data_IF_502990652715
#
_entry.id   IF_502990652715
#
_cell.length_a   1.000
_cell.length_b   1.000
_cell.length_c   1.000
_cell.angle_alpha   90.00
_cell.angle_beta   90.00
_cell.angle_gamma   90.00
#
_symmetry.space_group_name_H-M   'P 1'
#
loop_
_entity.id
_entity.type
_entity.pdbx_description
1 polymer ?
2 non-polymer ?
3 water ?
#
# COMPACT_ATOMS: atom_id res chain seq x y z
N UNK A 17 29.94 8.75 -5.40
CA UNK A 17 28.63 8.46 -4.82
C UNK A 17 28.68 8.49 -3.32
N UNK A 18 27.85 9.32 -2.74
CA UNK A 18 27.70 9.27 -1.34
C UNK A 18 26.24 8.88 -1.09
N UNK A 19 26.04 7.78 -0.39
CA UNK A 19 24.68 7.33 -0.11
C UNK A 19 23.99 8.28 0.85
N UNK A 20 22.85 8.81 0.46
CA UNK A 20 22.10 9.68 1.30
C UNK A 20 21.48 9.02 2.53
N UNK A 21 21.16 9.82 3.52
CA UNK A 21 20.65 9.35 4.82
C UNK A 21 19.25 8.76 4.83
N UNK A 22 18.39 9.43 4.10
CA UNK A 22 16.98 9.05 4.00
C UNK A 22 16.56 9.13 2.55
N UNK A 23 16.93 8.13 1.80
CA UNK A 23 16.67 8.03 0.39
C UNK A 23 15.30 7.40 0.11
N UNK A 24 14.95 7.33 -1.16
CA UNK A 24 13.68 6.76 -1.55
C UNK A 24 13.60 5.36 -0.98
N UNK A 25 14.67 4.61 -1.08
CA UNK A 25 14.66 3.23 -0.64
C UNK A 25 14.44 3.06 0.84
N UNK A 26 15.00 3.99 1.60
CA UNK A 26 14.83 3.88 3.02
C UNK A 26 13.36 4.00 3.35
N UNK A 27 12.70 4.96 2.75
CA UNK A 27 11.30 5.13 3.00
C UNK A 27 10.46 3.96 2.55
N UNK A 28 10.79 3.40 1.39
CA UNK A 28 10.07 2.24 0.92
C UNK A 28 10.25 1.04 1.85
N UNK A 29 11.46 0.87 2.38
CA UNK A 29 11.66 -0.25 3.27
C UNK A 29 10.84 -0.13 4.54
N UNK A 30 10.90 1.05 5.11
CA UNK A 30 10.13 1.28 6.28
C UNK A 30 8.65 1.17 6.00
N UNK A 31 8.22 1.67 4.85
CA UNK A 31 6.80 1.58 4.47
C UNK A 31 6.35 0.11 4.39
N UNK A 32 7.19 -0.68 3.79
CA UNK A 32 6.88 -2.05 3.52
C UNK A 32 6.78 -2.85 4.80
N UNK A 33 7.65 -2.57 5.75
CA UNK A 33 7.48 -3.17 7.03
C UNK A 33 6.30 -2.64 7.87
N UNK A 34 6.28 -1.34 8.10
CA UNK A 34 5.27 -0.76 8.96
C UNK A 34 3.87 -0.93 8.41
N UNK A 35 3.73 -0.83 7.10
CA UNK A 35 2.43 -0.82 6.54
C UNK A 35 2.00 -2.12 5.91
N UNK A 36 2.78 -3.16 6.07
CA UNK A 36 2.31 -4.69 5.50
C UNK A 36 2.76 -5.77 6.36
N UNK A 37 4.26 -5.83 6.38
CA UNK A 37 4.76 -7.03 7.03
C UNK A 37 4.44 -7.07 8.52
N UNK A 38 4.64 -5.94 9.14
CA UNK A 38 4.32 -5.86 10.56
C UNK A 38 2.85 -6.17 10.81
N UNK A 39 2.04 -5.76 9.88
CA UNK A 39 0.61 -5.99 10.01
C UNK A 39 0.13 -7.44 9.87
N UNK A 40 0.76 -8.14 8.96
CA UNK A 40 0.37 -9.49 8.65
C UNK A 40 1.14 -10.63 9.34
N UNK A 41 2.32 -10.36 9.88
CA UNK A 41 3.09 -11.45 10.44
C UNK A 41 2.45 -12.17 11.62
N UNK A 42 1.76 -11.41 12.50
CA UNK A 42 1.15 -12.08 13.65
C UNK A 42 0.10 -13.11 13.29
N UNK A 43 -0.69 -12.86 12.27
CA UNK A 43 -1.75 -13.78 11.93
C UNK A 43 -1.47 -14.75 10.81
N UNK A 44 -0.28 -14.71 10.26
CA UNK A 44 0.03 -15.49 9.13
C UNK A 44 -0.11 -17.00 9.35
N UNK A 45 0.45 -17.46 10.45
CA UNK A 45 0.35 -18.87 10.72
C UNK A 45 -1.08 -19.38 10.99
N UNK A 46 -1.88 -18.54 11.60
CA UNK A 46 -3.27 -18.92 11.78
C UNK A 46 -3.99 -19.10 10.44
N UNK A 47 -3.70 -18.20 9.52
CA UNK A 47 -4.26 -18.27 8.17
C UNK A 47 -3.77 -19.51 7.45
N UNK A 48 -2.51 -19.84 7.64
CA UNK A 48 -1.94 -21.04 7.09
C UNK A 48 -2.59 -22.32 7.65
N UNK A 49 -2.84 -22.32 8.94
CA UNK A 49 -3.48 -23.48 9.56
C UNK A 49 -4.87 -23.70 8.96
N UNK A 50 -5.57 -22.61 8.74
CA UNK A 50 -6.88 -22.66 8.10
C UNK A 50 -6.79 -23.17 6.70
N UNK A 51 -5.79 -22.73 5.94
CA UNK A 51 -5.59 -23.19 4.60
C UNK A 51 -5.34 -24.70 4.61
N UNK A 52 -4.54 -25.15 5.56
CA UNK A 52 -4.15 -26.55 5.63
C UNK A 52 -5.35 -27.44 5.92
N UNK A 53 -6.27 -26.91 6.69
CA UNK A 53 -7.48 -27.63 6.98
C UNK A 53 -8.29 -27.88 5.74
N UNK A 54 -8.27 -26.97 4.81
CA UNK A 54 -9.01 -27.07 3.56
C UNK A 54 -8.28 -27.81 2.47
N UNK A 55 -6.97 -27.87 2.56
CA UNK A 55 -6.14 -28.36 1.50
C UNK A 55 -5.27 -29.55 1.87
N UNK A 56 -5.74 -30.36 2.79
CA UNK A 56 -5.04 -31.57 3.19
C UNK A 56 -3.56 -31.36 3.53
N UNK A 57 -3.32 -30.36 4.35
CA UNK A 57 -1.98 -30.07 4.79
C UNK A 57 -0.98 -29.84 3.71
N UNK A 58 -1.39 -29.09 2.71
CA UNK A 58 -0.52 -28.80 1.59
C UNK A 58 0.75 -28.07 2.01
N UNK A 59 0.63 -27.18 2.95
CA UNK A 59 1.77 -26.42 3.43
C UNK A 59 2.32 -27.12 4.68
N UNK A 60 3.01 -28.22 4.48
CA UNK A 60 3.29 -29.08 5.63
C UNK A 60 4.49 -28.77 6.46
N UNK A 61 5.62 -28.63 5.88
CA UNK A 61 6.74 -28.32 6.73
C UNK A 61 6.96 -26.84 6.99
N UNK A 62 7.88 -26.52 7.87
CA UNK A 62 8.18 -25.15 8.17
C UNK A 62 8.57 -24.40 6.92
N UNK A 63 9.29 -25.05 6.06
CA UNK A 63 9.75 -24.43 4.86
C UNK A 63 8.63 -23.99 3.93
N UNK A 64 7.52 -24.65 4.01
CA UNK A 64 6.39 -24.28 3.18
C UNK A 64 5.47 -23.29 3.89
N UNK A 65 5.85 -22.87 5.08
CA UNK A 65 5.06 -21.96 5.87
C UNK A 65 5.67 -20.59 6.05
N UNK A 66 6.60 -20.27 5.18
CA UNK A 66 7.21 -18.99 5.18
C UNK A 66 6.53 -18.08 4.16
N UNK A 67 6.71 -16.79 4.32
CA UNK A 67 6.25 -15.86 3.33
C UNK A 67 7.46 -15.54 2.44
N UNK A 68 7.48 -16.11 1.26
CA UNK A 68 8.60 -15.87 0.36
C UNK A 68 8.32 -14.67 -0.53
N UNK A 69 9.22 -13.71 -0.50
CA UNK A 69 9.10 -12.49 -1.24
C UNK A 69 10.19 -12.41 -2.29
N UNK A 70 9.76 -12.31 -3.53
CA UNK A 70 10.66 -12.14 -4.65
C UNK A 70 11.12 -10.70 -4.80
N UNK A 71 12.43 -10.56 -4.93
CA UNK A 71 13.11 -9.28 -5.08
C UNK A 71 14.02 -9.22 -6.32
N UNK A 72 13.38 -9.01 -7.47
CA UNK A 72 14.15 -8.85 -8.70
C UNK A 72 14.78 -7.45 -8.71
N UNK A 73 16.10 -7.40 -8.67
CA UNK A 73 16.78 -6.13 -8.51
C UNK A 73 16.66 -5.21 -9.75
N UNK A 74 16.38 -5.80 -10.89
CA UNK A 74 16.07 -4.99 -12.05
C UNK A 74 14.64 -4.44 -12.02
N UNK A 75 13.89 -4.80 -11.01
CA UNK A 75 12.56 -4.25 -10.80
C UNK A 75 11.53 -4.60 -11.88
N UNK A 76 11.68 -5.73 -12.52
CA UNK A 76 10.68 -6.25 -13.40
C UNK A 76 9.72 -7.09 -12.59
N UNK A 77 8.52 -6.56 -12.42
CA UNK A 77 7.50 -7.15 -11.59
C UNK A 77 6.19 -7.33 -12.30
N UNK A 78 6.05 -8.49 -12.91
CA UNK A 78 4.78 -8.84 -13.54
C UNK A 78 3.76 -9.16 -12.49
N UNK A 79 2.51 -8.89 -12.80
CA UNK A 79 1.47 -9.18 -11.85
C UNK A 79 1.14 -10.67 -11.69
N UNK A 80 1.40 -11.41 -12.76
CA UNK A 80 1.16 -12.85 -12.84
C UNK A 80 2.48 -13.62 -12.73
N UNK A 81 2.64 -14.40 -11.67
CA UNK A 81 3.90 -15.08 -11.44
C UNK A 81 4.27 -16.09 -12.52
N UNK A 82 3.25 -16.63 -13.15
CA UNK A 82 3.51 -17.62 -14.16
C UNK A 82 4.21 -17.03 -15.34
N UNK A 83 4.18 -15.72 -15.45
CA UNK A 83 4.91 -15.02 -16.49
C UNK A 83 6.42 -15.18 -16.26
N UNK A 84 6.81 -15.11 -15.02
CA UNK A 84 8.19 -15.28 -14.69
C UNK A 84 8.67 -16.69 -14.87
N UNK A 85 7.85 -17.63 -14.48
CA UNK A 85 8.13 -19.03 -14.69
C UNK A 85 6.83 -19.81 -14.75
N UNK A 86 6.62 -20.49 -15.85
CA UNK A 86 5.41 -21.24 -16.04
C UNK A 86 5.27 -22.40 -15.12
N UNK A 87 6.34 -22.77 -14.47
CA UNK A 87 6.29 -23.81 -13.47
C UNK A 87 5.84 -23.30 -12.08
N UNK A 88 5.50 -22.03 -12.01
CA UNK A 88 4.91 -21.50 -10.83
C UNK A 88 3.42 -21.37 -11.11
N UNK A 89 2.64 -22.23 -10.48
CA UNK A 89 1.22 -22.33 -10.79
C UNK A 89 0.31 -21.95 -9.62
N UNK A 90 -0.55 -20.96 -9.80
CA UNK A 90 -1.44 -20.53 -8.76
C UNK A 90 -2.34 -21.66 -8.32
N UNK A 91 -2.45 -21.83 -7.00
CA UNK A 91 -3.38 -22.81 -6.47
C UNK A 91 -4.61 -22.28 -5.75
N UNK A 92 -4.43 -21.36 -4.84
CA UNK A 92 -5.52 -20.80 -4.04
C UNK A 92 -5.01 -19.68 -3.17
N UNK A 93 -5.88 -18.84 -2.67
CA UNK A 93 -5.49 -17.82 -1.75
C UNK A 93 -5.59 -18.33 -0.30
N UNK A 94 -4.75 -17.78 0.56
CA UNK A 94 -4.98 -17.92 1.95
C UNK A 94 -6.25 -17.16 2.29
N UNK A 95 -6.83 -17.52 3.45
CA UNK A 95 -7.88 -16.71 4.02
C UNK A 95 -7.31 -15.32 4.25
N UNK A 96 -8.13 -14.31 4.09
CA UNK A 96 -7.62 -12.94 4.10
C UNK A 96 -7.74 -12.30 5.48
N UNK A 97 -6.89 -11.32 5.76
CA UNK A 97 -6.98 -10.58 7.00
C UNK A 97 -7.68 -9.25 6.68
N UNK A 98 -8.62 -8.87 7.50
CA UNK A 98 -9.25 -7.56 7.41
C UNK A 98 -9.01 -6.70 8.64
N UNK A 99 -8.57 -5.48 8.39
CA UNK A 99 -8.14 -4.60 9.46
C UNK A 99 -8.57 -3.17 9.12
N UNK A 100 -9.13 -2.45 10.09
CA UNK A 100 -9.37 -1.03 9.88
C UNK A 100 -8.06 -0.24 9.83
N UNK A 101 -7.85 0.54 8.77
CA UNK A 101 -6.56 1.20 8.57
C UNK A 101 -6.76 2.60 8.05
N UNK A 102 -6.36 3.57 8.84
CA UNK A 102 -6.30 4.94 8.40
C UNK A 102 -7.59 5.44 7.77
N UNK A 103 -8.69 5.05 8.38
CA UNK A 103 -10.01 5.42 7.97
C UNK A 103 -10.64 4.53 6.89
N UNK A 104 -9.91 3.54 6.40
CA UNK A 104 -10.51 2.55 5.54
C UNK A 104 -10.97 1.37 6.39
N UNK A 105 -12.26 1.16 6.50
CA UNK A 105 -12.75 0.02 7.22
C UNK A 105 -12.47 -1.26 6.47
N UNK A 106 -12.07 -2.27 7.24
CA UNK A 106 -11.96 -3.61 6.71
C UNK A 106 -11.00 -3.74 5.53
N UNK A 107 -9.90 -3.02 5.57
CA UNK A 107 -8.95 -3.11 4.52
C UNK A 107 -8.45 -4.55 4.52
N UNK A 108 -8.33 -5.11 3.34
CA UNK A 108 -7.99 -6.49 3.19
C UNK A 108 -6.57 -6.73 2.80
N UNK A 109 -5.95 -7.70 3.47
CA UNK A 109 -4.58 -8.12 3.17
C UNK A 109 -4.63 -9.62 2.85
N UNK A 110 -4.09 -9.96 1.70
CA UNK A 110 -4.24 -11.24 1.11
C UNK A 110 -2.90 -11.82 0.64
N UNK A 111 -2.77 -13.14 0.67
CA UNK A 111 -1.63 -13.75 0.07
C UNK A 111 -2.02 -15.00 -0.73
N UNK A 112 -1.18 -15.31 -1.71
CA UNK A 112 -1.47 -16.39 -2.65
C UNK A 112 -0.51 -17.56 -2.53
N UNK A 113 -1.06 -18.77 -2.67
CA UNK A 113 -0.32 -20.01 -2.63
C UNK A 113 -0.14 -20.62 -4.01
N UNK A 114 1.08 -21.03 -4.30
CA UNK A 114 1.46 -21.54 -5.58
C UNK A 114 2.06 -22.93 -5.45
N UNK A 115 1.80 -23.75 -6.43
CA UNK A 115 2.49 -25.00 -6.57
C UNK A 115 3.67 -24.84 -7.51
N UNK A 116 4.77 -25.50 -7.20
CA UNK A 116 5.95 -25.39 -7.98
C UNK A 116 6.15 -26.72 -8.73
N UNK A 117 6.12 -26.64 -10.03
CA UNK A 117 6.14 -27.84 -10.83
C UNK A 117 7.52 -28.24 -11.27
N UNK A 118 7.71 -29.54 -11.26
CA UNK A 118 8.86 -30.19 -11.90
C UNK A 118 8.27 -31.33 -12.74
N UNK A 119 8.60 -31.35 -14.01
CA UNK A 119 8.07 -32.34 -14.92
C UNK A 119 6.55 -32.34 -14.88
N UNK A 120 5.95 -31.18 -14.76
CA UNK A 120 4.54 -31.05 -14.89
C UNK A 120 3.78 -31.41 -13.66
N UNK A 121 4.47 -31.81 -12.61
CA UNK A 121 3.85 -32.20 -11.39
C UNK A 121 4.35 -31.38 -10.20
N UNK A 122 3.49 -31.16 -9.22
CA UNK A 122 3.88 -30.33 -8.10
C UNK A 122 4.98 -30.97 -7.31
N UNK A 123 6.03 -30.23 -7.07
CA UNK A 123 7.11 -30.65 -6.23
C UNK A 123 7.17 -29.93 -4.88
N UNK A 124 6.40 -28.86 -4.74
CA UNK A 124 6.35 -28.11 -3.51
C UNK A 124 5.23 -27.10 -3.63
N UNK A 125 4.93 -26.42 -2.54
CA UNK A 125 3.94 -25.37 -2.57
C UNK A 125 4.38 -24.35 -1.56
N UNK A 126 4.04 -23.11 -1.80
CA UNK A 126 4.39 -22.06 -0.88
C UNK A 126 3.60 -20.77 -1.10
N UNK A 127 3.73 -19.84 -0.16
CA UNK A 127 3.19 -18.51 -0.29
C UNK A 127 4.26 -17.68 -0.98
N UNK A 128 3.92 -17.04 -2.10
CA UNK A 128 4.85 -16.34 -2.94
C UNK A 128 4.24 -15.06 -3.48
N UNK A 129 5.04 -14.02 -3.48
CA UNK A 129 4.70 -12.76 -4.07
C UNK A 129 5.93 -11.93 -4.38
N UNK A 130 5.76 -10.90 -5.21
CA UNK A 130 6.80 -9.88 -5.38
C UNK A 130 6.74 -8.80 -4.32
N UNK A 131 7.89 -8.19 -4.06
CA UNK A 131 7.85 -7.01 -3.22
C UNK A 131 7.31 -5.81 -4.02
N UNK A 132 6.18 -5.32 -3.58
CA UNK A 132 5.44 -4.30 -4.28
C UNK A 132 6.18 -2.97 -4.53
N UNK A 133 7.02 -2.59 -3.60
CA UNK A 133 7.74 -1.33 -3.78
C UNK A 133 8.66 -1.35 -4.98
N UNK A 134 9.05 -2.52 -5.43
CA UNK A 134 9.89 -2.56 -6.57
C UNK A 134 9.16 -2.01 -7.81
N UNK A 135 7.84 -2.11 -7.77
CA UNK A 135 6.99 -1.48 -8.79
C UNK A 135 7.06 0.03 -8.79
N UNK A 136 7.14 0.60 -7.63
CA UNK A 136 7.31 2.02 -7.51
C UNK A 136 8.63 2.45 -8.11
N UNK A 137 9.68 1.71 -7.79
CA UNK A 137 10.96 2.07 -8.30
C UNK A 137 10.96 1.98 -9.83
N UNK A 138 10.37 0.93 -10.37
CA UNK A 138 10.34 0.81 -11.80
C UNK A 138 9.56 1.98 -12.42
N UNK A 139 8.41 2.29 -11.87
CA UNK A 139 7.64 3.41 -12.41
C UNK A 139 8.34 4.76 -12.33
N UNK A 140 9.02 5.01 -11.25
CA UNK A 140 9.76 6.24 -11.13
C UNK A 140 10.80 6.33 -12.21
N UNK A 141 11.39 5.21 -12.52
CA UNK A 141 12.43 5.20 -13.49
C UNK A 141 11.92 5.53 -14.90
N UNK A 142 10.64 5.34 -15.11
CA UNK A 142 10.00 5.55 -16.41
C UNK A 142 9.33 6.88 -16.58
N UNK A 143 9.30 7.70 -15.55
CA UNK A 143 8.62 8.97 -15.66
C UNK A 143 9.63 10.08 -15.58
N UNK A 144 9.72 10.93 -16.58
CA UNK A 144 10.66 12.02 -16.53
C UNK A 144 10.47 12.95 -15.34
N UNK A 145 9.24 13.09 -14.90
CA UNK A 145 8.93 13.91 -13.79
C UNK A 145 9.59 13.40 -12.52
N UNK A 146 9.85 12.10 -12.46
CA UNK A 146 10.46 11.55 -11.31
C UNK A 146 11.92 11.89 -11.13
N UNK A 147 12.61 12.22 -12.20
CA UNK A 147 14.02 12.43 -12.22
C UNK A 147 15.01 11.31 -11.83
N UNK A 148 14.68 10.09 -12.16
CA UNK A 148 15.22 8.88 -11.58
C UNK A 148 15.72 7.96 -12.66
N UNK A 149 17.01 7.74 -12.76
CA UNK A 149 17.62 6.90 -13.76
C UNK A 149 17.58 5.42 -13.46
N UNK A 150 17.96 4.64 -14.45
CA UNK A 150 18.13 3.21 -14.36
C UNK A 150 19.21 2.88 -13.35
N UNK A 151 20.27 3.66 -13.35
CA UNK A 151 21.33 3.48 -12.37
C UNK A 151 20.85 3.79 -10.94
N UNK A 152 20.06 4.83 -10.80
CA UNK A 152 19.49 5.17 -9.53
C UNK A 152 18.57 4.02 -9.07
N UNK A 153 17.82 3.49 -10.02
CA UNK A 153 16.87 2.45 -9.67
C UNK A 153 17.54 1.19 -9.10
N UNK A 154 18.60 0.77 -9.76
CA UNK A 154 19.29 -0.40 -9.27
C UNK A 154 19.88 -0.18 -7.87
N UNK A 155 20.48 0.98 -7.70
CA UNK A 155 21.07 1.22 -6.41
C UNK A 155 20.02 1.26 -5.30
N UNK A 156 18.90 1.88 -5.61
CA UNK A 156 17.81 1.97 -4.66
C UNK A 156 17.21 0.62 -4.37
N UNK A 157 17.14 -0.21 -5.39
CA UNK A 157 16.62 -1.54 -5.17
C UNK A 157 17.49 -2.34 -4.21
N UNK A 158 18.78 -2.24 -4.40
CA UNK A 158 19.72 -2.87 -3.48
C UNK A 158 19.66 -2.30 -2.06
N UNK A 159 19.58 -0.99 -1.95
CA UNK A 159 19.44 -0.30 -0.67
C UNK A 159 18.11 -0.69 0.04
N UNK A 160 17.05 -0.81 -0.74
CA UNK A 160 15.77 -1.23 -0.18
C UNK A 160 15.89 -2.63 0.45
N UNK A 161 16.53 -3.50 -0.25
CA UNK A 161 16.73 -4.81 0.26
C UNK A 161 17.58 -4.84 1.52
N UNK A 162 18.70 -4.14 1.49
CA UNK A 162 19.55 -4.09 2.67
C UNK A 162 18.83 -3.49 3.88
N UNK A 163 18.13 -2.40 3.66
CA UNK A 163 17.43 -1.78 4.76
C UNK A 163 16.34 -2.67 5.31
N UNK A 164 15.63 -3.31 4.43
CA UNK A 164 14.59 -4.21 4.88
C UNK A 164 15.15 -5.37 5.71
N UNK A 165 16.26 -5.90 5.28
CA UNK A 165 16.89 -6.99 6.01
C UNK A 165 17.27 -6.54 7.42
N UNK A 166 17.76 -5.33 7.52
CA UNK A 166 18.12 -4.77 8.82
C UNK A 166 16.91 -4.66 9.75
N UNK A 167 15.80 -4.18 9.21
CA UNK A 167 14.60 -4.05 9.99
C UNK A 167 14.06 -5.42 10.43
N UNK A 168 14.04 -6.35 9.50
CA UNK A 168 13.51 -7.65 9.78
C UNK A 168 14.35 -8.44 10.81
N UNK A 169 15.58 -8.07 10.97
CA UNK A 169 16.46 -8.78 11.89
C UNK A 169 15.94 -8.68 13.29
N UNK A 170 15.18 -7.64 13.59
CA UNK A 170 14.75 -7.37 14.94
C UNK A 170 13.38 -7.93 15.32
N UNK A 171 12.75 -8.62 14.40
CA UNK A 171 11.53 -9.32 14.66
C UNK A 171 11.77 -10.53 15.56
N UNK A 172 10.87 -10.76 16.51
CA UNK A 172 11.01 -11.97 17.32
C UNK A 172 10.77 -13.21 16.51
N UNK A 173 11.31 -14.31 16.97
CA UNK A 173 11.34 -15.53 16.22
C UNK A 173 9.94 -16.00 15.89
N UNK A 174 9.01 -15.75 16.78
CA UNK A 174 7.67 -16.18 16.52
C UNK A 174 7.05 -15.50 15.31
N UNK A 175 7.63 -14.38 14.91
CA UNK A 175 7.15 -13.68 13.72
C UNK A 175 8.15 -13.68 12.58
N UNK A 176 9.19 -14.48 12.68
CA UNK A 176 10.27 -14.49 11.73
C UNK A 176 9.92 -15.38 10.53
N UNK A 177 8.91 -14.96 9.78
CA UNK A 177 8.44 -15.73 8.66
C UNK A 177 8.79 -15.26 7.29
N UNK A 178 9.22 -14.02 7.15
CA UNK A 178 9.63 -13.53 5.84
C UNK A 178 10.93 -14.10 5.35
N UNK A 179 10.95 -14.52 4.11
CA UNK A 179 12.16 -14.96 3.50
C UNK A 179 12.32 -14.30 2.12
N UNK A 180 13.38 -13.52 1.95
CA UNK A 180 13.60 -12.78 0.74
C UNK A 180 14.39 -13.57 -0.26
N UNK A 181 13.92 -13.58 -1.50
CA UNK A 181 14.59 -14.26 -2.61
C UNK A 181 15.10 -13.15 -3.54
N UNK A 182 16.39 -12.84 -3.48
CA UNK A 182 16.94 -11.69 -4.14
C UNK A 182 17.82 -12.13 -5.32
N UNK A 183 17.57 -11.60 -6.49
CA UNK A 183 18.25 -11.97 -7.72
C UNK A 183 18.24 -10.81 -8.65
N UNK A 184 19.15 -10.83 -9.60
CA UNK A 184 19.16 -9.79 -10.61
C UNK A 184 18.96 -10.45 -11.94
N UNK A 185 17.87 -10.14 -12.59
CA UNK A 185 17.45 -10.84 -13.78
C UNK A 185 18.52 -10.74 -14.85
N UNK A 186 19.13 -9.58 -14.99
CA UNK A 186 20.13 -9.42 -16.03
C UNK A 186 21.40 -10.22 -15.81
N UNK A 187 21.60 -10.71 -14.61
CA UNK A 187 22.85 -11.38 -14.27
C UNK A 187 22.74 -12.85 -14.09
N UNK A 188 21.57 -13.38 -14.37
CA UNK A 188 21.34 -14.76 -14.03
C UNK A 188 21.73 -15.83 -14.99
N UNK A 189 21.32 -15.62 -16.23
CA UNK A 189 21.31 -16.65 -17.27
C UNK A 189 20.00 -17.22 -17.80
N UNK A 190 20.04 -17.69 -19.05
CA UNK A 190 18.87 -18.25 -19.70
C UNK A 190 18.36 -19.56 -19.04
N UNK A 191 19.26 -20.20 -18.29
CA UNK A 191 19.06 -21.38 -17.45
C UNK A 191 18.57 -21.14 -16.00
N UNK A 192 18.37 -19.90 -15.65
CA UNK A 192 17.85 -19.56 -14.33
C UNK A 192 16.42 -19.99 -14.33
N UNK A 193 15.99 -20.67 -13.29
CA UNK A 193 14.63 -21.07 -13.20
C UNK A 193 14.17 -20.53 -11.85
N UNK A 194 13.24 -19.61 -11.89
CA UNK A 194 12.74 -19.08 -10.65
C UNK A 194 12.08 -20.12 -9.75
N UNK A 195 11.36 -21.05 -10.34
CA UNK A 195 10.75 -22.09 -9.55
C UNK A 195 11.76 -22.97 -8.84
N UNK A 196 12.86 -23.25 -9.52
CA UNK A 196 13.92 -24.00 -8.87
C UNK A 196 14.56 -23.22 -7.73
N UNK A 197 14.71 -21.93 -7.92
CA UNK A 197 15.26 -21.10 -6.87
C UNK A 197 14.36 -21.10 -5.66
N UNK A 198 13.07 -20.97 -5.90
CA UNK A 198 12.16 -21.02 -4.81
C UNK A 198 12.18 -22.36 -4.10
N UNK A 199 12.19 -23.44 -4.85
CA UNK A 199 12.30 -24.77 -4.27
C UNK A 199 13.59 -24.94 -3.48
N UNK A 200 14.63 -24.35 -3.95
CA UNK A 200 15.87 -24.41 -3.20
C UNK A 200 15.71 -23.70 -1.85
N UNK A 201 15.08 -22.54 -1.83
CA UNK A 201 14.87 -21.85 -0.57
C UNK A 201 13.96 -22.66 0.35
N UNK A 202 12.92 -23.26 -0.19
CA UNK A 202 12.05 -24.09 0.63
C UNK A 202 12.84 -25.22 1.26
N UNK A 203 13.72 -25.79 0.48
CA UNK A 203 14.44 -26.97 0.91
C UNK A 203 15.53 -26.68 1.92
N UNK A 204 16.06 -25.46 1.91
CA UNK A 204 17.06 -25.04 2.88
C UNK A 204 16.43 -24.77 4.20
N UNK B 21 16.27 13.97 -6.22
CA UNK B 21 14.95 13.36 -6.26
C UNK B 21 15.02 12.18 -5.31
N UNK B 22 15.73 12.42 -4.24
CA UNK B 22 16.04 11.38 -3.36
C UNK B 22 15.86 11.76 -1.97
N UNK B 23 14.63 12.03 -1.73
CA UNK B 23 14.16 12.15 -0.42
C UNK B 23 13.05 11.15 -0.21
N UNK B 24 12.82 10.87 1.02
CA UNK B 24 11.92 9.85 1.39
C UNK B 24 10.56 10.18 0.81
N UNK B 25 10.20 11.44 0.88
CA UNK B 25 8.90 11.85 0.51
C UNK B 25 8.61 11.64 -0.95
N UNK B 26 9.64 11.72 -1.77
CA UNK B 26 9.42 11.39 -3.17
C UNK B 26 9.00 10.00 -3.37
N UNK B 27 9.65 9.06 -2.72
CA UNK B 27 9.26 7.70 -2.86
C UNK B 27 7.86 7.45 -2.38
N UNK B 28 7.50 8.06 -1.27
CA UNK B 28 6.20 7.86 -0.74
C UNK B 28 5.12 8.42 -1.69
N UNK B 29 5.38 9.58 -2.25
CA UNK B 29 4.42 10.19 -3.15
C UNK B 29 4.20 9.36 -4.41
N UNK B 30 5.28 8.89 -5.01
CA UNK B 30 5.16 7.95 -6.12
C UNK B 30 4.55 6.63 -5.78
N UNK B 31 4.84 6.07 -4.62
CA UNK B 31 4.27 4.83 -4.19
C UNK B 31 2.76 4.99 -4.14
N UNK B 32 2.36 6.09 -3.55
CA UNK B 32 0.94 6.37 -3.33
C UNK B 32 0.19 6.58 -4.63
N UNK B 33 0.78 7.31 -5.53
CA UNK B 33 0.18 7.45 -6.86
C UNK B 33 0.18 6.18 -7.72
N UNK B 34 1.36 5.61 -7.88
CA UNK B 34 1.50 4.42 -8.70
C UNK B 34 0.79 3.20 -8.16
N UNK B 35 0.84 3.00 -6.87
CA UNK B 35 0.27 1.83 -6.32
C UNK B 35 -1.07 1.96 -5.70
N UNK B 36 -1.68 3.11 -5.85
CA UNK B 36 -2.98 3.27 -5.32
C UNK B 36 -3.87 4.18 -6.19
N UNK B 37 -3.54 5.45 -6.23
CA UNK B 37 -4.44 6.38 -6.90
C UNK B 37 -4.62 6.09 -8.39
N UNK B 38 -3.52 5.81 -9.03
CA UNK B 38 -3.55 5.47 -10.45
C UNK B 38 -4.40 4.25 -10.67
N UNK B 39 -4.34 3.33 -9.74
CA UNK B 39 -5.10 2.09 -9.82
C UNK B 39 -6.58 2.19 -9.63
N UNK B 40 -6.97 3.00 -8.68
CA UNK B 40 -8.35 3.05 -8.26
C UNK B 40 -9.18 4.20 -8.77
N UNK B 41 -8.53 5.28 -9.12
CA UNK B 41 -9.31 6.46 -9.49
C UNK B 41 -10.17 6.34 -10.76
N UNK B 42 -9.63 5.66 -11.78
CA UNK B 42 -10.44 5.43 -12.97
C UNK B 42 -11.72 4.64 -12.70
N UNK B 43 -11.69 3.68 -11.82
CA UNK B 43 -12.86 2.88 -11.54
C UNK B 43 -13.83 3.49 -10.53
N UNK B 44 -13.46 4.60 -9.94
CA UNK B 44 -14.19 5.10 -8.78
C UNK B 44 -15.64 5.48 -9.08
N UNK B 45 -15.82 6.16 -10.19
CA UNK B 45 -17.16 6.64 -10.50
C UNK B 45 -18.15 5.54 -10.68
N UNK B 46 -17.73 4.46 -11.31
CA UNK B 46 -18.59 3.34 -11.44
C UNK B 46 -18.95 2.66 -10.11
N UNK B 47 -17.98 2.57 -9.21
CA UNK B 47 -18.21 2.02 -7.91
C UNK B 47 -19.19 2.92 -7.14
N UNK B 48 -19.06 4.21 -7.35
CA UNK B 48 -19.93 5.20 -6.74
C UNK B 48 -21.38 5.06 -7.25
N UNK B 49 -21.49 4.88 -8.53
CA UNK B 49 -22.81 4.76 -9.10
C UNK B 49 -23.51 3.55 -8.49
N UNK B 50 -22.80 2.45 -8.36
CA UNK B 50 -23.37 1.30 -7.71
C UNK B 50 -23.70 1.51 -6.25
N UNK B 51 -22.82 2.19 -5.51
CA UNK B 51 -23.07 2.51 -4.13
C UNK B 51 -24.38 3.33 -4.03
N UNK B 52 -24.56 4.26 -4.95
CA UNK B 52 -25.71 5.12 -4.93
C UNK B 52 -26.99 4.37 -5.23
N UNK B 53 -26.92 3.38 -6.09
CA UNK B 53 -28.08 2.52 -6.29
C UNK B 53 -28.44 1.76 -5.00
N UNK B 54 -27.44 1.22 -4.37
CA UNK B 54 -27.62 0.49 -3.15
C UNK B 54 -28.11 1.36 -2.04
N UNK B 55 -27.65 2.62 -1.98
CA UNK B 55 -27.87 3.48 -0.85
C UNK B 55 -28.65 4.78 -1.11
N UNK B 56 -29.51 4.76 -2.10
CA UNK B 56 -30.44 5.85 -2.34
C UNK B 56 -29.73 7.20 -2.44
N UNK B 57 -28.75 7.25 -3.31
CA UNK B 57 -28.10 8.47 -3.74
C UNK B 57 -27.47 9.28 -2.60
N UNK B 58 -26.88 8.58 -1.68
CA UNK B 58 -26.20 9.18 -0.59
C UNK B 58 -25.07 10.08 -1.06
N UNK B 59 -24.39 9.73 -2.13
CA UNK B 59 -23.27 10.55 -2.60
C UNK B 59 -23.70 11.42 -3.77
N UNK B 60 -23.54 12.72 -3.64
CA UNK B 60 -23.96 13.63 -4.72
C UNK B 60 -22.92 14.70 -4.93
N UNK B 61 -23.04 15.38 -6.06
CA UNK B 61 -22.05 16.39 -6.39
C UNK B 61 -20.65 15.83 -6.49
N UNK B 62 -19.67 16.58 -6.05
CA UNK B 62 -18.29 16.10 -6.18
C UNK B 62 -18.03 14.90 -5.26
N UNK B 63 -18.90 14.74 -4.29
CA UNK B 63 -18.97 13.58 -3.39
C UNK B 63 -19.22 12.33 -4.17
N UNK B 64 -19.80 12.48 -5.34
CA UNK B 64 -20.04 11.39 -6.25
C UNK B 64 -18.96 11.21 -7.30
N UNK B 65 -17.91 12.03 -7.19
CA UNK B 65 -16.81 11.96 -8.09
C UNK B 65 -15.39 11.80 -7.51
N UNK B 66 -15.20 12.25 -6.28
CA UNK B 66 -13.86 12.38 -5.69
C UNK B 66 -13.66 11.58 -4.44
N UNK B 67 -12.48 11.02 -4.33
CA UNK B 67 -12.02 10.48 -3.06
C UNK B 67 -11.41 11.62 -2.24
N UNK B 68 -11.82 11.78 -1.01
CA UNK B 68 -11.29 12.82 -0.16
C UNK B 68 -10.23 12.21 0.77
N UNK B 69 -9.04 12.81 0.73
CA UNK B 69 -7.89 12.26 1.37
C UNK B 69 -7.38 13.29 2.37
N UNK B 70 -7.26 12.88 3.63
CA UNK B 70 -6.76 13.71 4.69
C UNK B 70 -5.25 13.60 4.86
N UNK B 71 -4.62 14.77 4.97
CA UNK B 71 -3.18 14.90 5.12
C UNK B 71 -2.82 15.77 6.34
N UNK B 72 -2.88 15.14 7.52
CA UNK B 72 -2.44 15.80 8.75
C UNK B 72 -0.92 15.88 8.80
N UNK B 73 -0.44 17.10 8.77
CA UNK B 73 0.98 17.34 8.62
C UNK B 73 1.78 16.93 9.85
N UNK B 74 1.15 16.91 10.99
CA UNK B 74 1.78 16.36 12.15
C UNK B 74 1.93 14.82 12.13
N UNK B 75 1.29 14.19 11.16
CA UNK B 75 1.39 12.77 10.99
C UNK B 75 0.73 11.96 12.11
N UNK B 76 -0.27 12.52 12.75
CA UNK B 76 -1.11 11.74 13.64
C UNK B 76 -2.24 11.16 12.82
N UNK B 77 -2.23 9.85 12.65
CA UNK B 77 -3.14 9.15 11.77
C UNK B 77 -3.88 8.06 12.51
N UNK B 78 -5.00 8.45 13.08
CA UNK B 78 -5.89 7.49 13.70
C UNK B 78 -6.45 6.54 12.67
N UNK B 79 -6.62 5.32 13.07
CA UNK B 79 -7.31 4.36 12.24
C UNK B 79 -8.82 4.56 12.15
N UNK B 80 -9.42 5.11 13.20
CA UNK B 80 -10.84 5.34 13.27
C UNK B 80 -11.16 6.82 13.15
N UNK B 81 -11.80 7.23 12.08
CA UNK B 81 -12.13 8.64 11.88
C UNK B 81 -13.04 9.25 12.93
N UNK B 82 -13.91 8.44 13.50
CA UNK B 82 -14.82 8.91 14.55
C UNK B 82 -14.18 9.23 15.86
N UNK B 83 -13.02 8.64 16.05
CA UNK B 83 -12.18 8.96 17.14
C UNK B 83 -11.57 10.30 16.89
N UNK B 84 -11.21 10.56 15.65
CA UNK B 84 -10.68 11.85 15.34
C UNK B 84 -11.71 12.95 15.52
N UNK B 85 -12.93 12.66 15.09
CA UNK B 85 -14.04 13.57 15.18
C UNK B 85 -15.32 12.76 15.17
N UNK B 86 -16.03 12.81 16.27
CA UNK B 86 -17.25 12.05 16.42
C UNK B 86 -18.35 12.48 15.45
N UNK B 87 -18.22 13.63 14.83
CA UNK B 87 -19.15 14.08 13.82
C UNK B 87 -18.88 13.45 12.45
N UNK B 88 -17.84 12.63 12.36
CA UNK B 88 -17.62 11.83 11.19
C UNK B 88 -18.15 10.41 11.41
N UNK B 89 -19.21 10.04 10.72
CA UNK B 89 -19.87 8.78 11.02
C UNK B 89 -19.83 7.81 9.85
N UNK B 90 -19.29 6.63 10.07
CA UNK B 90 -19.21 5.63 9.04
C UNK B 90 -20.57 5.16 8.62
N UNK B 91 -20.78 5.03 7.33
CA UNK B 91 -22.02 4.48 6.88
C UNK B 91 -21.95 3.19 6.10
N UNK B 92 -21.01 3.01 5.20
CA UNK B 92 -20.86 1.78 4.47
C UNK B 92 -19.62 1.88 3.58
N UNK B 93 -19.18 0.72 3.11
CA UNK B 93 -18.16 0.63 2.11
C UNK B 93 -18.66 0.73 0.68
N UNK B 94 -17.79 1.21 -0.18
CA UNK B 94 -18.00 1.04 -1.58
C UNK B 94 -17.82 -0.43 -1.88
N UNK B 95 -18.38 -0.83 -3.00
CA UNK B 95 -18.10 -2.15 -3.53
C UNK B 95 -16.61 -2.18 -3.78
N UNK B 96 -15.99 -3.31 -3.54
CA UNK B 96 -14.57 -3.37 -3.66
C UNK B 96 -14.08 -3.55 -5.12
N UNK B 97 -12.85 -3.13 -5.34
CA UNK B 97 -12.13 -3.37 -6.57
C UNK B 97 -11.12 -4.49 -6.32
N UNK B 98 -11.15 -5.52 -7.11
CA UNK B 98 -10.16 -6.59 -7.00
C UNK B 98 -9.25 -6.64 -8.22
N UNK B 99 -7.96 -6.68 -8.00
CA UNK B 99 -7.00 -6.59 -9.05
C UNK B 99 -5.81 -7.50 -8.69
N UNK B 100 -5.32 -8.27 -9.64
CA UNK B 100 -4.09 -9.01 -9.43
C UNK B 100 -2.91 -8.03 -9.36
N UNK B 101 -2.08 -8.18 -8.33
CA UNK B 101 -1.01 -7.23 -8.10
C UNK B 101 0.25 -7.94 -7.59
N UNK B 102 1.29 -7.94 -8.38
CA UNK B 102 2.57 -8.42 -7.92
C UNK B 102 2.52 -9.81 -7.38
N UNK B 103 1.73 -10.65 -8.02
CA UNK B 103 1.59 -12.01 -7.58
C UNK B 103 0.56 -12.27 -6.50
N UNK B 104 -0.09 -11.25 -6.01
CA UNK B 104 -1.22 -11.45 -5.14
C UNK B 104 -2.48 -11.44 -6.00
N UNK B 105 -3.11 -12.59 -6.12
CA UNK B 105 -4.32 -12.68 -6.87
C UNK B 105 -5.44 -11.96 -6.16
N UNK B 106 -6.15 -11.18 -6.93
CA UNK B 106 -7.30 -10.53 -6.42
C UNK B 106 -7.09 -9.72 -5.17
N UNK B 107 -6.06 -8.93 -5.18
CA UNK B 107 -5.84 -8.01 -4.13
C UNK B 107 -7.01 -7.02 -4.12
N UNK B 108 -7.46 -6.71 -2.94
CA UNK B 108 -8.68 -5.95 -2.77
C UNK B 108 -8.45 -4.52 -2.36
N UNK B 109 -9.08 -3.62 -3.09
CA UNK B 109 -9.00 -2.21 -2.81
C UNK B 109 -10.38 -1.71 -2.45
N UNK B 110 -10.47 -1.11 -1.27
CA UNK B 110 -11.71 -0.80 -0.67
C UNK B 110 -11.70 0.64 -0.10
N UNK B 111 -12.86 1.32 -0.16
CA UNK B 111 -12.98 2.64 0.40
C UNK B 111 -14.26 2.76 1.22
N UNK B 112 -14.23 3.66 2.19
CA UNK B 112 -15.29 3.84 3.15
C UNK B 112 -16.05 5.20 3.00
N UNK B 113 -17.37 5.15 3.12
CA UNK B 113 -18.19 6.32 3.03
C UNK B 113 -18.70 6.76 4.38
N UNK B 114 -18.59 8.06 4.63
CA UNK B 114 -18.94 8.68 5.88
C UNK B 114 -19.94 9.81 5.71
N UNK B 115 -20.77 10.00 6.71
CA UNK B 115 -21.61 11.18 6.77
C UNK B 115 -20.97 12.15 7.75
N UNK B 116 -21.09 13.43 7.45
CA UNK B 116 -20.55 14.48 8.25
C UNK B 116 -21.69 15.22 8.95
N UNK B 117 -21.64 15.23 10.26
CA UNK B 117 -22.72 15.86 11.06
C UNK B 117 -22.44 17.30 11.40
N UNK B 118 -23.50 18.08 11.41
CA UNK B 118 -23.46 19.43 11.89
C UNK B 118 -24.69 19.57 12.78
N UNK B 119 -24.51 20.01 14.00
CA UNK B 119 -25.61 20.27 14.92
C UNK B 119 -26.41 18.99 15.02
N UNK B 120 -25.74 17.88 14.89
CA UNK B 120 -26.35 16.59 15.05
C UNK B 120 -26.98 15.84 13.91
N UNK B 121 -27.12 16.47 12.77
CA UNK B 121 -27.69 15.80 11.63
C UNK B 121 -26.74 15.83 10.43
N UNK B 122 -26.96 14.95 9.47
CA UNK B 122 -26.06 14.86 8.34
C UNK B 122 -26.05 16.13 7.52
N UNK B 123 -24.87 16.66 7.29
CA UNK B 123 -24.71 17.81 6.50
C UNK B 123 -23.97 17.55 5.15
N UNK B 124 -23.39 16.38 5.05
CA UNK B 124 -22.67 15.99 3.88
C UNK B 124 -22.30 14.50 3.93
N UNK B 125 -21.87 13.97 2.82
CA UNK B 125 -21.38 12.58 2.77
C UNK B 125 -20.27 12.49 1.76
N UNK B 126 -19.25 11.71 2.05
CA UNK B 126 -18.19 11.50 1.12
C UNK B 126 -17.36 10.26 1.41
N UNK B 127 -16.55 9.90 0.43
CA UNK B 127 -15.59 8.84 0.61
C UNK B 127 -14.37 9.49 1.21
N UNK B 128 -13.92 9.00 2.37
CA UNK B 128 -12.94 9.70 3.17
C UNK B 128 -11.95 8.72 3.75
N UNK B 129 -10.68 9.09 3.71
CA UNK B 129 -9.60 8.35 4.36
C UNK B 129 -8.38 9.22 4.59
N UNK B 130 -7.45 8.71 5.40
CA UNK B 130 -6.16 9.36 5.54
C UNK B 130 -5.18 8.85 4.52
N UNK B 131 -4.19 9.68 4.21
CA UNK B 131 -3.10 9.24 3.36
C UNK B 131 -2.18 8.36 4.20
N UNK B 132 -2.22 7.09 3.92
CA UNK B 132 -1.56 6.10 4.76
C UNK B 132 -0.03 6.30 4.91
N UNK B 133 0.64 6.83 3.90
CA UNK B 133 2.10 7.03 4.02
C UNK B 133 2.54 7.96 5.11
N UNK B 134 1.64 8.78 5.58
CA UNK B 134 1.97 9.60 6.73
C UNK B 134 2.26 8.74 7.96
N UNK B 135 1.65 7.57 7.99
CA UNK B 135 1.88 6.60 9.04
C UNK B 135 3.34 6.09 9.03
N UNK B 136 3.88 5.92 7.84
CA UNK B 136 5.28 5.56 7.71
C UNK B 136 6.20 6.68 8.26
N UNK B 137 5.89 7.90 7.89
CA UNK B 137 6.72 8.96 8.36
C UNK B 137 6.65 9.03 9.89
N UNK B 138 5.45 8.87 10.44
CA UNK B 138 5.32 8.89 11.88
C UNK B 138 6.10 7.78 12.54
N UNK B 139 5.97 6.58 12.02
CA UNK B 139 6.70 5.46 12.57
C UNK B 139 8.24 5.65 12.51
N UNK B 140 8.74 6.18 11.41
CA UNK B 140 10.16 6.43 11.25
C UNK B 140 10.62 7.43 12.32
N UNK B 141 9.81 8.42 12.60
CA UNK B 141 10.15 9.41 13.61
C UNK B 141 10.24 8.86 15.01
N UNK B 142 9.53 7.80 15.25
CA UNK B 142 9.47 7.17 16.56
C UNK B 142 10.47 6.07 16.77
N UNK B 143 11.09 5.57 15.73
CA UNK B 143 12.04 4.49 15.85
C UNK B 143 13.47 5.05 15.63
N UNK B 144 14.29 4.96 16.66
CA UNK B 144 15.63 5.52 16.57
C UNK B 144 16.44 4.91 15.47
N UNK B 145 16.14 3.69 15.11
CA UNK B 145 16.84 3.04 14.06
C UNK B 145 16.73 3.77 12.71
N UNK B 146 15.64 4.50 12.56
CA UNK B 146 15.48 5.25 11.35
C UNK B 146 16.28 6.55 11.31
N UNK B 147 16.78 6.99 12.43
CA UNK B 147 17.53 8.24 12.42
C UNK B 147 16.80 9.43 11.84
N UNK B 148 15.53 9.53 12.14
CA UNK B 148 14.65 10.48 11.47
C UNK B 148 14.05 11.40 12.49
N UNK B 149 14.39 12.67 12.44
CA UNK B 149 13.95 13.64 13.43
C UNK B 149 12.51 14.10 13.20
N UNK B 150 11.88 14.62 14.23
CA UNK B 150 10.55 15.14 14.13
C UNK B 150 10.51 16.32 13.19
N UNK B 151 11.58 17.11 13.20
CA UNK B 151 11.65 18.20 12.29
C UNK B 151 11.67 17.77 10.82
N UNK B 152 12.41 16.73 10.50
CA UNK B 152 12.39 16.19 9.19
C UNK B 152 11.07 15.48 8.84
N UNK B 153 10.44 14.92 9.82
CA UNK B 153 9.14 14.31 9.60
C UNK B 153 8.19 15.35 9.08
N UNK B 154 8.21 16.53 9.67
CA UNK B 154 7.36 17.61 9.18
C UNK B 154 7.70 18.12 7.81
N UNK B 155 8.98 18.29 7.54
CA UNK B 155 9.37 18.72 6.22
C UNK B 155 9.01 17.71 5.14
N UNK B 156 9.21 16.46 5.46
CA UNK B 156 8.89 15.40 4.53
C UNK B 156 7.41 15.26 4.29
N UNK B 157 6.65 15.46 5.34
CA UNK B 157 5.23 15.41 5.19
C UNK B 157 4.77 16.51 4.25
N UNK B 158 5.31 17.70 4.40
CA UNK B 158 4.98 18.78 3.48
C UNK B 158 5.42 18.45 2.06
N UNK B 159 6.60 17.91 1.94
CA UNK B 159 7.12 17.53 0.65
C UNK B 159 6.28 16.42 -0.06
N UNK B 160 5.79 15.51 0.73
CA UNK B 160 4.98 14.42 0.22
C UNK B 160 3.73 15.03 -0.40
N UNK B 161 3.11 15.95 0.28
CA UNK B 161 1.93 16.61 -0.25
C UNK B 161 2.19 17.40 -1.53
N UNK B 162 3.26 18.16 -1.52
CA UNK B 162 3.58 18.94 -2.70
C UNK B 162 3.89 18.06 -3.87
N UNK B 163 4.63 17.00 -3.63
CA UNK B 163 5.01 16.14 -4.71
C UNK B 163 3.78 15.46 -5.34
N UNK B 164 2.88 15.00 -4.49
CA UNK B 164 1.69 14.37 -4.97
C UNK B 164 0.87 15.36 -5.80
N UNK B 165 0.79 16.60 -5.35
CA UNK B 165 0.05 17.61 -6.09
C UNK B 165 0.66 17.80 -7.46
N UNK B 166 1.98 17.82 -7.49
CA UNK B 166 2.68 17.96 -8.76
C UNK B 166 2.48 16.81 -9.71
N UNK B 167 2.50 15.61 -9.19
CA UNK B 167 2.24 14.48 -10.00
C UNK B 167 0.82 14.53 -10.57
N UNK B 168 -0.16 14.82 -9.72
CA UNK B 168 -1.54 14.83 -10.13
C UNK B 168 -1.85 15.91 -11.14
N UNK B 169 -1.09 16.98 -11.09
CA UNK B 169 -1.36 18.15 -11.92
C UNK B 169 -1.29 17.79 -13.37
N UNK B 170 -0.53 16.81 -13.70
CA UNK B 170 -0.30 16.43 -15.06
C UNK B 170 -1.17 15.32 -15.55
N UNK B 171 -2.06 14.81 -14.70
CA UNK B 171 -2.94 13.72 -15.00
C UNK B 171 -4.37 14.03 -14.59
N UNK B 172 -5.08 14.68 -15.49
CA UNK B 172 -6.38 15.26 -15.20
C UNK B 172 -7.33 14.22 -14.71
N UNK B 173 -7.22 13.04 -15.25
CA UNK B 173 -8.13 12.01 -14.91
C UNK B 173 -8.04 11.70 -13.43
N UNK B 174 -6.84 11.53 -12.91
CA UNK B 174 -6.65 11.37 -11.48
C UNK B 174 -6.94 12.59 -10.62
N UNK B 175 -6.43 13.71 -11.06
CA UNK B 175 -6.59 14.94 -10.33
C UNK B 175 -8.09 15.31 -10.14
N UNK B 176 -8.90 15.02 -11.14
CA UNK B 176 -10.29 15.36 -11.06
C UNK B 176 -11.14 14.44 -10.17
N UNK B 177 -10.49 13.37 -9.68
CA UNK B 177 -11.19 12.34 -8.93
C UNK B 177 -10.71 12.15 -7.50
N UNK B 178 -9.96 13.12 -7.06
CA UNK B 178 -9.57 13.16 -5.67
C UNK B 178 -9.45 14.60 -5.16
N UNK B 179 -9.53 14.75 -3.85
CA UNK B 179 -9.37 16.02 -3.20
C UNK B 179 -8.40 15.87 -2.04
N UNK B 180 -7.33 16.64 -2.05
CA UNK B 180 -6.37 16.59 -0.97
C UNK B 180 -6.69 17.63 0.06
N UNK B 181 -6.90 17.20 1.29
CA UNK B 181 -7.19 18.08 2.42
C UNK B 181 -5.97 18.09 3.37
N UNK B 182 -5.21 19.17 3.29
CA UNK B 182 -3.97 19.29 3.97
C UNK B 182 -4.14 20.32 5.10
N UNK B 183 -3.74 19.94 6.30
CA UNK B 183 -3.85 20.76 7.47
C UNK B 183 -2.78 20.37 8.47
N UNK B 184 -2.42 21.31 9.32
CA UNK B 184 -1.56 21.06 10.43
C UNK B 184 -2.30 21.45 11.69
N UNK B 185 -2.79 20.47 12.40
CA UNK B 185 -3.53 20.75 13.58
C UNK B 185 -2.38 21.23 14.44
N UNK B 186 -2.62 22.07 15.39
CA UNK B 186 -1.50 22.62 16.16
C UNK B 186 -0.98 23.80 15.46
N UNK B 187 -1.47 24.12 14.31
CA UNK B 187 -1.39 25.46 13.84
C UNK B 187 -2.82 25.86 13.70
N UNK B 188 -3.73 24.96 13.99
CA UNK B 188 -5.12 25.26 13.76
C UNK B 188 -5.82 26.21 14.65
N UNK B 189 -5.45 26.20 15.91
CA UNK B 189 -5.07 25.06 16.69
C UNK B 189 -6.05 24.99 17.88
N UNK B 190 -7.21 25.63 17.77
CA UNK B 190 -8.16 25.63 18.75
C UNK B 190 -9.50 25.35 19.03
N UNK B 191 -10.14 25.52 17.90
CA UNK B 191 -11.55 25.34 17.68
C UNK B 191 -11.66 24.38 16.49
N UNK B 192 -10.56 23.74 16.13
CA UNK B 192 -10.50 22.90 14.93
C UNK B 192 -11.40 21.69 14.97
N UNK B 193 -12.17 21.55 13.92
CA UNK B 193 -12.98 20.40 13.73
C UNK B 193 -12.64 19.80 12.35
N UNK B 194 -12.30 18.54 12.34
CA UNK B 194 -12.01 17.83 11.12
C UNK B 194 -13.20 17.73 10.18
N UNK B 195 -14.36 17.48 10.73
CA UNK B 195 -15.57 17.46 9.93
C UNK B 195 -15.87 18.79 9.26
N UNK B 196 -15.64 19.85 9.99
CA UNK B 196 -15.77 21.18 9.43
C UNK B 196 -14.75 21.46 8.34
N UNK B 197 -13.55 20.95 8.50
CA UNK B 197 -12.55 21.11 7.46
C UNK B 197 -12.96 20.42 6.17
N UNK B 198 -13.46 19.20 6.28
CA UNK B 198 -13.95 18.51 5.12
C UNK B 198 -15.14 19.20 4.48
N UNK B 199 -16.08 19.62 5.30
CA UNK B 199 -17.25 20.28 4.79
C UNK B 199 -16.87 21.57 4.08
N UNK B 200 -15.85 22.24 4.54
CA UNK B 200 -15.45 23.45 3.88
C UNK B 200 -15.03 23.22 2.43
N UNK B 201 -14.29 22.15 2.22
CA UNK B 201 -13.91 21.74 0.91
C UNK B 201 -15.06 21.30 0.07
N UNK B 202 -15.96 20.53 0.63
CA UNK B 202 -17.10 20.09 -0.10
C UNK B 202 -17.94 21.31 -0.54
N UNK B 203 -18.16 22.21 0.38
CA UNK B 203 -18.98 23.39 0.07
C UNK B 203 -18.38 24.32 -0.97
N UNK B 204 -17.07 24.46 -0.97
CA UNK B 204 -16.39 25.32 -1.94
C UNK B 204 -16.66 24.78 -3.35
N UNK B 205 -16.51 23.50 -3.52
CA UNK B 205 -16.79 22.87 -4.81
C UNK B 205 -18.25 22.90 -5.19
N UNK B 206 -19.13 22.76 -4.21
CA UNK B 206 -20.55 22.81 -4.46
C UNK B 206 -20.95 24.18 -5.07
N UNK B 207 -20.29 25.22 -4.64
CA UNK B 207 -20.61 26.54 -5.14
C UNK B 207 -20.23 26.70 -6.61
N UNK B 208 -19.33 25.86 -7.08
CA UNK B 208 -18.90 25.91 -8.48
C UNK B 208 -19.79 25.15 -9.41
N UNK B 209 -20.38 24.11 -8.87
CA UNK B 209 -21.22 23.30 -9.65
C UNK B 209 -22.55 23.88 -10.00
N UNK B 210 -23.03 23.39 -11.12
CA UNK B 210 -24.39 23.39 -11.51
C UNK B 210 -24.72 23.70 -12.98
X LIG C 1 -5.80 1.78 0.93
X LIG C 1 -6.23 -1.49 -0.39
X LIG C 1 -5.63 -0.29 -0.19
X LIG C 1 -6.38 0.59 0.59
X LIG C 1 -4.74 2.32 0.66
X LIG C 1 -4.23 1.31 -0.12
X LIG C 1 -4.50 0.10 -0.55
X LIG C 1 -3.48 -0.46 -1.36
X LIG C 1 -2.51 0.39 -1.40
X LIG C 1 -2.97 1.52 -0.66
X LIG C 1 -2.05 2.61 -0.53
X LIG C 1 -1.23 2.89 0.71
X LIG C 1 -1.23 4.31 1.16
X LIG C 1 0.13 2.27 0.33
X LIG C 1 0.29 2.86 -1.06
X LIG C 1 1.41 2.00 -1.97
X LIG C 1 0.78 0.65 -1.82
X LIG C 1 1.81 -0.54 -2.52
X LIG C 1 0.93 -1.62 -2.70
X LIG C 1 2.97 -0.80 -1.44
X LIG C 1 2.70 -0.98 -0.14
X LIG C 1 3.69 0.06 0.52
X LIG C 1 4.97 -0.19 -0.17
X LIG C 1 3.81 -0.51 1.82
X LIG C 1 2.95 0.32 2.73
X LIG C 1 1.63 0.23 2.24
X LIG C 1 0.83 1.53 2.78
X LIG C 1 0.95 2.51 1.54
X LIG C 1 1.50 2.30 3.85
X LIG C 1 -0.56 1.05 2.99
X LIG C 1 3.30 -1.95 1.69
X LIG C 1 2.88 -2.33 0.44
X LIG C 1 1.58 -2.88 0.86
X LIG C 1 0.44 -2.36 1.56
X LIG C 1 -0.58 -3.19 1.60
X LIG C 1 1.16 -4.04 0.48
X LIG C 1 -0.02 -4.24 0.81
X LIG C 1 -0.79 -5.30 0.52
X LIG C 1 -0.13 -6.39 -0.33
X LIG C 1 1.05 -5.95 -0.50
X LIG C 1 1.78 -6.95 -1.23
X LIG C 1 1.83 -4.87 -0.39
X LIG C 1 -2.06 -5.68 0.74
X LIG C 1 2.61 -0.14 -3.60
X LIG C 1 -0.94 2.91 -1.56
#
# INVERSE_FOLDING_TARGET
MGSSHHHHHHSSGENLYFQGSHMVAHGLAWSYYIGYLKLILPGLQARIRMFNQLHNNMLSGAGSRRLYILFPLDCGVPDDLSVADPNIRFRDMLPQQNTDRAGVKNRAYSNSVYELLENGQPAGACILEYATPLQTLFAMSQDGKAGFSREDRLEQAKLFCRTLEEILADVPESRNHCRLIVYQESEEGNSFSLSQEVLRHIRQEEKEEV
MGSSHHHHHHSSGENLYFQGSHMVAHGLAWSYYIGYLKLILPGLQARIRMFNQLHNNMLSGAGSRRLYILFPLDCGVPDDLSVADPNIRFRDMLPQQNTDRAGVKNRAYSNSVYELLENGQPAGACILEYATPLQTLFAMSQDGKAGFSREDRLEQAKLFCRTLEEILADVPESRNHCRLIVYQESEEGNSFSLSQEVLRHIRQEEKEEV
1SY C2 N01 C6 N1 N3 C4 C5 N7 C8 N9 C1' C2' O2' C3' C4' C16 O17 P18 O19 O20 C21 C22 O23 C24 C25 O26 P27 O28 O29 O30 O31 C32 N33 C34 N35 C36 C37 C38 N39 C40 N41 N42 O43 O44 O4'
#
